data_IF_542783951235
#
_entry.id   IF_542783951235
#
_cell.length_a   1.000
_cell.length_b   1.000
_cell.length_c   1.000
_cell.angle_alpha   90.00
_cell.angle_beta   90.00
_cell.angle_gamma   90.00
#
_symmetry.space_group_name_H-M   'P 1'
#
loop_
_entity.id
_entity.type
_entity.pdbx_description
1 polymer ?
#
# COMPACT_ATOMS: atom_id res chain seq x y z
N UNK A 1 9.96 -27.05 -20.86
CA UNK A 1 9.54 -25.99 -21.38
C UNK A 1 8.57 -26.25 -22.16
N UNK A 2 7.61 -26.25 -21.63
CA UNK A 2 6.01 -26.34 -22.13
C UNK A 2 5.65 -25.29 -22.51
N UNK A 3 5.62 -24.08 -22.04
CA UNK A 3 5.11 -22.88 -22.01
C UNK A 3 5.74 -22.27 -23.54
N UNK A 4 7.09 -21.99 -23.86
CA UNK A 4 7.28 -21.79 -25.11
C UNK A 4 7.47 -22.19 -26.56
N UNK A 5 6.53 -23.49 -26.12
CA UNK A 5 6.23 -23.81 -27.30
C UNK A 5 4.39 -24.03 -27.69
N UNK A 6 3.88 -23.83 -26.05
CA UNK A 6 2.31 -23.47 -26.39
C UNK A 6 2.39 -22.07 -26.65
N UNK A 7 3.04 -21.13 -26.31
CA UNK A 7 2.98 -19.63 -26.92
C UNK A 7 3.43 -19.74 -28.25
N UNK A 8 4.31 -20.03 -28.72
CA UNK A 8 4.71 -20.20 -30.24
C UNK A 8 3.52 -20.56 -30.94
N UNK A 9 2.83 -21.91 -30.76
CA UNK A 9 1.95 -22.56 -31.42
C UNK A 9 0.62 -21.36 -31.73
N UNK A 10 0.36 -20.25 -30.95
CA UNK A 10 -0.46 -19.43 -30.59
C UNK A 10 -0.53 -18.66 -32.29
N UNK A 11 -1.59 -18.35 -32.16
CA UNK A 11 -1.72 -17.30 -33.65
C UNK A 11 -1.48 -15.38 -32.71
N UNK A 12 -0.97 -14.88 -34.28
CA UNK A 12 -0.09 -13.76 -33.70
C UNK A 12 -1.17 -12.62 -33.46
N UNK A 13 -2.54 -12.80 -33.22
CA UNK A 13 -3.23 -11.43 -32.55
C UNK A 13 -3.33 -12.39 -31.39
N UNK A 14 -3.17 -13.78 -30.16
CA UNK A 14 -3.20 -13.81 -29.36
C UNK A 14 -1.73 -13.44 -28.89
N UNK A 15 -0.31 -13.81 -29.38
CA UNK A 15 0.28 -13.69 -28.65
C UNK A 15 0.56 -12.02 -28.62
N UNK A 16 0.40 -11.35 -29.12
CA UNK A 16 0.11 -10.22 -28.78
C UNK A 16 -0.90 -9.33 -27.73
N UNK A 17 -2.00 -10.31 -27.08
CA UNK A 17 -2.86 -10.34 -25.74
C UNK A 17 -2.65 -10.68 -25.21
N UNK A 18 -1.69 -11.79 -24.97
CA UNK A 18 -0.92 -12.54 -23.98
C UNK A 18 0.20 -11.21 -23.04
N UNK A 19 0.47 -10.74 -24.53
CA UNK A 19 2.36 -9.70 -24.17
C UNK A 19 1.57 -8.77 -23.63
N UNK A 20 0.44 -8.04 -24.37
CA UNK A 20 -0.09 -6.66 -24.04
C UNK A 20 -0.75 -7.08 -22.49
N UNK A 21 -1.43 -8.17 -22.05
CA UNK A 21 -1.63 -8.51 -21.08
C UNK A 21 -0.96 -8.15 -19.70
N UNK A 22 -0.12 -9.48 -19.77
CA UNK A 22 1.08 -9.68 -19.21
C UNK A 22 1.80 -8.30 -18.33
N UNK A 23 2.11 -7.21 -19.67
CA UNK A 23 2.88 -5.89 -19.34
C UNK A 23 1.91 -5.18 -18.71
N UNK A 24 0.99 -4.82 -19.03
CA UNK A 24 -0.74 -4.33 -18.16
C UNK A 24 -0.11 -4.68 -17.08
N UNK A 25 -0.42 -6.32 -16.80
CA UNK A 25 -0.77 -6.63 -15.39
C UNK A 25 0.58 -6.50 -14.73
N UNK A 26 1.60 -6.69 -15.19
CA UNK A 26 2.44 -6.48 -14.77
C UNK A 26 2.89 -4.54 -13.90
N UNK A 27 2.89 -3.73 -14.34
CA UNK A 27 2.56 -2.35 -14.56
C UNK A 27 1.75 -1.96 -13.41
N UNK A 28 0.75 -2.73 -13.71
CA UNK A 28 -0.75 -2.48 -12.45
C UNK A 28 -0.24 -3.20 -11.39
N UNK A 29 0.40 -4.66 -11.20
CA UNK A 29 1.03 -4.86 -9.77
C UNK A 29 1.65 -4.02 -9.27
N UNK A 30 3.04 -3.94 -9.93
CA UNK A 30 4.35 -3.02 -9.24
C UNK A 30 3.31 -1.66 -8.76
N UNK A 31 2.71 -0.78 -9.24
CA UNK A 31 1.74 0.39 -9.00
C UNK A 31 1.43 -0.10 -7.92
N UNK A 32 0.45 -1.08 -7.47
CA UNK A 32 -0.34 -1.39 -6.52
C UNK A 32 0.47 -1.88 -5.60
N UNK A 33 1.46 -2.46 -5.52
CA UNK A 33 2.15 -3.08 -4.52
C UNK A 33 2.54 -2.03 -4.15
N UNK A 34 3.73 -0.90 -4.75
CA UNK A 34 4.26 0.26 -4.10
C UNK A 34 3.18 1.56 -3.05
N UNK A 35 2.09 1.28 -3.69
CA UNK A 35 0.96 2.28 -3.39
C UNK A 35 0.50 1.05 -1.59
N UNK A 36 0.63 -0.12 -1.97
CA UNK A 36 -0.19 -0.74 -0.70
C UNK A 36 0.74 -1.00 0.21
N UNK A 37 2.10 -0.91 -0.37
CA UNK A 37 3.52 -0.99 0.47
C UNK A 37 4.03 -0.12 1.18
N UNK A 38 3.94 0.97 0.26
CA UNK A 38 4.24 2.07 1.23
C UNK A 38 3.39 2.84 2.36
N UNK A 39 1.97 2.32 2.45
CA UNK A 39 1.21 2.42 3.80
C UNK A 39 0.32 3.41 3.77
N UNK A 40 -0.75 4.03 3.31
CA UNK A 40 -1.64 4.93 3.11
C UNK A 40 -1.24 5.71 4.27
N UNK A 41 -1.25 6.92 3.54
CA UNK A 41 -1.07 8.34 4.98
C UNK A 41 -1.76 8.94 6.07
N UNK A 42 -2.70 7.83 6.52
CA UNK A 42 -3.23 7.35 7.88
C UNK A 42 -2.36 6.93 9.04
N UNK A 43 -1.48 6.19 8.77
CA UNK A 43 -0.59 5.57 9.70
C UNK A 43 -0.11 6.90 11.01
N UNK A 44 0.25 7.97 9.76
CA UNK A 44 0.75 9.19 10.22
C UNK A 44 0.13 9.92 11.10
N UNK A 45 -1.03 10.42 10.81
CA UNK A 45 -1.98 11.06 11.29
C UNK A 45 -2.65 10.51 12.32
N UNK A 46 -3.10 9.18 12.11
CA UNK A 46 -3.44 8.32 13.48
C UNK A 46 -2.48 8.80 14.58
N UNK A 47 -0.94 7.95 14.24
CA UNK A 47 0.17 8.55 15.42
C UNK A 47 0.29 9.90 15.56
N UNK A 48 -0.13 11.25 14.88
CA UNK A 48 -0.21 12.25 15.55
C UNK A 48 -1.68 12.56 16.44
N UNK A 49 -2.77 12.14 16.40
CA UNK A 49 -3.86 12.07 17.11
C UNK A 49 -3.78 11.01 18.39
N UNK A 50 -3.37 10.32 18.27
CA UNK A 50 -2.96 10.00 19.37
C UNK A 50 -2.02 10.31 20.27
N UNK A 51 -1.02 11.19 20.07
CA UNK A 51 0.18 12.05 20.66
C UNK A 51 -0.43 12.96 20.99
N UNK A 52 -1.86 13.67 20.49
CA UNK A 52 -2.30 15.05 21.27
C UNK A 52 -3.44 13.95 21.97
N UNK A 53 -4.02 13.50 22.38
CA UNK A 53 -4.84 12.32 23.07
C UNK A 53 -3.98 12.34 24.51
N UNK A 54 -3.25 11.91 24.21
CA UNK A 54 -1.81 11.38 25.37
C UNK A 54 -1.73 12.64 25.71
N UNK A 55 -1.27 13.71 25.52
CA UNK A 55 -0.89 15.16 25.82
C UNK A 55 -2.10 15.75 26.69
N UNK A 56 -3.33 15.70 26.24
CA UNK A 56 -4.18 16.49 26.87
C UNK A 56 -5.10 15.02 28.07
N UNK A 57 -4.91 14.36 27.97
CA UNK A 57 -4.59 13.21 29.49
C UNK A 57 -3.47 13.77 30.58
N UNK A 58 -2.14 13.82 30.27
CA UNK A 58 -1.07 14.40 31.19
C UNK A 58 -1.53 15.39 31.71
N UNK A 59 -2.05 16.77 30.66
CA UNK A 59 -2.13 17.74 31.37
C UNK A 59 -3.05 18.05 32.35
N UNK A 60 -4.48 17.16 31.85
CA UNK A 60 -5.57 16.84 32.67
C UNK A 60 -5.26 16.60 34.42
N UNK A 61 -4.06 15.72 33.91
CA UNK A 61 -3.65 14.97 35.62
C UNK A 61 -2.61 16.27 36.23
N UNK A 62 -1.76 16.73 35.77
CA UNK A 62 -0.98 17.67 35.72
C UNK A 62 -2.08 18.86 36.86
N UNK A 63 -2.89 19.19 36.10
CA UNK A 63 -3.90 20.11 36.76
C UNK A 63 -4.54 19.79 37.81
N UNK A 64 -4.49 18.79 38.33
CA UNK A 64 -4.97 18.65 39.65
C UNK A 64 -4.07 18.01 41.19
N UNK A 65 -2.88 18.52 40.71
CA UNK A 65 -2.20 18.56 41.65
C UNK A 65 -2.30 19.71 42.83
N UNK A 66 -2.98 19.58 44.02
CA UNK A 66 -2.84 20.74 44.59
C UNK A 66 -1.50 20.85 44.90
N UNK A 67 -0.95 22.32 44.46
CA UNK A 67 0.35 22.66 44.74
C UNK A 67 -0.10 22.96 46.70
N UNK A 68 0.49 22.37 47.09
CA UNK A 68 0.64 22.33 49.28
C UNK A 68 1.99 22.64 49.05
#
# INVERSE_FOLDING_TARGET
>A
MAGFSAFNSLAPKTKNLVVAGGLTAFVFGVYYYTMRAVGGTDELQVAIDKFEAEKRKTETQEGFAPKA
#
